data_IF_019210431656
#
_entry.id   IF_019210431656
#
_cell.length_a   1.000
_cell.length_b   1.000
_cell.length_c   1.000
_cell.angle_alpha   90.00
_cell.angle_beta   90.00
_cell.angle_gamma   90.00
#
_symmetry.space_group_name_H-M   'P 1'
#
loop_
_entity.id
_entity.type
_entity.pdbx_description
1 polymer ?
#
# COMPACT_ATOMS: atom_id res chain seq x y z
N UNK A 1 -11.15 5.68 24.18
CA UNK A 1 -10.42 7.07 23.45
C UNK A 1 -11.08 6.88 22.07
N UNK A 2 -10.58 7.94 21.17
CA UNK A 2 -10.89 7.93 19.55
C UNK A 2 -9.96 6.87 18.93
N UNK A 3 -9.11 6.51 19.69
CA UNK A 3 -8.08 5.73 19.03
C UNK A 3 -8.70 4.21 19.03
N UNK A 4 -9.40 3.74 20.34
CA UNK A 4 -9.69 2.53 20.34
C UNK A 4 -10.51 1.97 19.23
N UNK A 5 -11.41 3.15 18.44
CA UNK A 5 -12.25 2.68 17.62
C UNK A 5 -11.53 2.45 16.23
N UNK A 6 -10.23 2.40 16.40
CA UNK A 6 -9.99 2.03 14.86
C UNK A 6 -8.76 1.16 15.39
N UNK A 7 -8.41 0.36 16.44
CA UNK A 7 -7.66 -0.62 16.77
C UNK A 7 -7.46 -1.95 16.04
N UNK A 8 -8.37 -2.19 15.27
CA UNK A 8 -8.38 -3.40 14.43
C UNK A 8 -8.27 -3.25 13.02
N UNK A 9 -8.01 -1.68 12.87
CA UNK A 9 -7.60 -1.67 11.66
C UNK A 9 -6.33 -0.85 11.54
N UNK A 10 -6.04 0.05 12.30
CA UNK A 10 -4.53 0.95 12.46
C UNK A 10 -3.19 0.04 11.87
N UNK A 11 -2.71 0.99 11.55
CA UNK A 11 -0.77 0.43 12.03
C UNK A 11 -0.64 0.33 13.43
N UNK A 12 0.65 -0.72 13.78
CA UNK A 12 1.08 -0.80 15.02
C UNK A 12 1.87 0.49 15.24
N UNK A 13 1.50 0.95 16.86
CA UNK A 13 2.45 1.64 17.34
C UNK A 13 3.40 2.04 17.98
N UNK A 14 4.27 2.44 18.50
CA UNK A 14 5.83 2.47 19.03
C UNK A 14 5.83 1.31 19.92
N UNK A 15 4.86 1.01 20.87
CA UNK A 15 5.18 -0.22 21.65
C UNK A 15 4.34 -1.10 21.30
N UNK A 16 4.02 -1.77 20.08
CA UNK A 16 3.41 -2.65 19.88
C UNK A 16 4.67 -3.49 18.89
N UNK A 17 5.63 -2.23 18.08
CA UNK A 17 6.62 -2.46 17.43
C UNK A 17 7.52 -4.05 17.70
N UNK A 18 7.99 -4.19 19.15
CA UNK A 18 8.76 -4.82 19.58
C UNK A 18 8.06 -6.16 19.60
N UNK A 19 7.05 -6.70 20.39
CA UNK A 19 6.06 -7.40 20.26
C UNK A 19 5.97 -8.04 18.99
N UNK A 20 5.62 -7.45 18.14
CA UNK A 20 4.77 -7.85 16.28
C UNK A 20 6.08 -8.67 16.01
N UNK A 21 7.49 -7.81 16.16
CA UNK A 21 8.81 -8.59 15.31
C UNK A 21 8.81 -9.20 16.09
N UNK A 22 9.09 -9.72 17.55
CA UNK A 22 9.81 -11.23 18.36
C UNK A 22 8.74 -12.01 17.65
N UNK A 23 7.54 -12.35 17.65
CA UNK A 23 6.19 -13.03 16.90
C UNK A 23 7.12 -13.40 15.62
N UNK A 24 6.55 -12.40 14.86
CA UNK A 24 7.10 -12.54 13.40
C UNK A 24 8.43 -12.78 13.17
N UNK A 25 9.28 -12.59 13.96
CA UNK A 25 11.07 -13.61 14.07
C UNK A 25 11.11 -15.32 14.35
N UNK A 26 9.82 -15.84 14.99
CA UNK A 26 10.07 -17.44 15.07
C UNK A 26 8.63 -17.62 14.47
N UNK A 27 8.04 -17.10 13.47
CA UNK A 27 6.81 -17.21 12.36
C UNK A 27 7.38 -18.43 11.09
N UNK A 28 7.20 -19.91 10.92
CA UNK A 28 7.78 -20.44 10.18
C UNK A 28 7.62 -20.34 8.55
N UNK A 29 6.17 -19.89 8.65
CA UNK A 29 6.18 -19.58 6.91
C UNK A 29 6.71 -18.28 6.87
N UNK A 30 6.66 -17.24 7.58
CA UNK A 30 7.40 -15.96 7.03
C UNK A 30 9.07 -15.85 6.79
N UNK A 31 9.33 -17.08 8.09
CA UNK A 31 10.94 -17.37 7.97
C UNK A 31 11.06 -18.04 6.81
N UNK A 32 10.20 -19.43 5.67
CA UNK A 32 10.30 -19.79 5.16
C UNK A 32 10.10 -19.32 3.57
N UNK A 33 9.24 -17.84 3.54
CA UNK A 33 8.77 -16.85 2.63
C UNK A 33 10.37 -16.01 2.22
N UNK A 34 11.11 -15.68 3.48
CA UNK A 34 11.93 -15.28 3.90
C UNK A 34 13.31 -15.56 2.71
N UNK A 35 13.43 -16.96 3.41
CA UNK A 35 14.18 -17.99 2.65
C UNK A 35 14.10 -18.40 1.27
N UNK A 36 13.43 -18.78 0.66
CA UNK A 36 12.95 -18.64 -0.39
C UNK A 36 13.22 -17.66 -1.37
N UNK A 37 12.96 -16.39 -1.22
CA UNK A 37 13.65 -14.97 -1.76
C UNK A 37 15.02 -14.46 -1.66
N UNK A 38 15.54 -14.76 -1.03
CA UNK A 38 17.28 -14.59 -0.77
C UNK A 38 18.09 -16.26 -1.21
N UNK A 39 17.88 -17.06 -1.00
CA UNK A 39 18.37 -18.34 -1.35
C UNK A 39 17.58 -19.48 -2.30
N UNK A 40 16.37 -19.25 -3.03
CA UNK A 40 15.36 -20.10 -3.28
C UNK A 40 16.11 -21.82 -3.12
N UNK A 41 17.03 -21.64 -3.80
CA UNK A 41 17.87 -23.51 -4.44
C UNK A 41 17.84 -24.31 -2.96
N UNK A 42 18.55 -23.42 -1.79
CA UNK A 42 19.31 -23.71 -0.50
C UNK A 42 17.58 -24.23 0.06
N UNK A 43 16.31 -23.14 0.42
CA UNK A 43 15.74 -23.01 0.62
C UNK A 43 14.73 -24.16 0.56
N UNK A 44 14.72 -24.87 -0.85
CA UNK A 44 14.31 -25.99 -0.88
C UNK A 44 15.17 -27.59 -0.87
N UNK A 45 15.89 -27.00 -0.64
CA UNK A 45 16.67 -28.59 -0.46
C UNK A 45 16.75 -28.60 0.89
N UNK A 46 17.25 -27.94 1.74
CA UNK A 46 17.35 -27.51 3.20
C UNK A 46 16.61 -26.62 4.42
N UNK A 47 15.43 -26.63 4.16
CA UNK A 47 14.50 -26.04 4.25
C UNK A 47 14.21 -25.84 5.87
N UNK A 48 14.60 -26.17 6.58
CA UNK A 48 14.91 -25.92 8.56
C UNK A 48 16.37 -25.23 8.35
N UNK A 49 17.17 -25.69 7.74
CA UNK A 49 18.49 -24.86 7.80
C UNK A 49 18.89 -23.44 7.67
N UNK A 50 17.80 -23.24 6.33
CA UNK A 50 17.43 -21.95 5.81
C UNK A 50 16.63 -21.02 6.27
N UNK A 51 15.33 -21.77 7.08
CA UNK A 51 14.80 -20.88 8.50
C UNK A 51 15.59 -20.32 9.29
N UNK A 52 16.15 -21.05 10.29
CA UNK A 52 17.50 -20.79 10.92
C UNK A 52 18.42 -19.64 10.65
N UNK A 53 18.75 -20.09 9.55
CA UNK A 53 19.68 -18.84 8.99
C UNK A 53 18.98 -17.68 8.82
N UNK A 54 17.75 -17.69 8.22
CA UNK A 54 17.25 -16.69 7.67
C UNK A 54 16.95 -15.78 9.14
N UNK A 55 16.41 -16.25 10.35
CA UNK A 55 15.89 -15.51 11.88
C UNK A 55 16.91 -15.17 12.22
N UNK A 56 18.37 -15.59 12.45
CA UNK A 56 19.71 -15.40 12.84
C UNK A 56 19.37 -13.98 11.81
N UNK A 57 19.69 -13.96 10.52
CA UNK A 57 19.81 -12.84 10.38
C UNK A 57 18.99 -11.43 10.73
N UNK A 58 17.71 -12.07 10.88
CA UNK A 58 16.80 -10.91 10.79
C UNK A 58 16.62 -10.17 12.30
N UNK A 59 16.80 -11.74 13.03
CA UNK A 59 17.38 -11.10 14.65
C UNK A 59 18.13 -9.77 14.48
N UNK A 60 19.68 -10.16 13.93
CA UNK A 60 20.86 -9.11 14.24
C UNK A 60 20.14 -7.82 13.24
N UNK A 61 19.61 -8.07 11.98
CA UNK A 61 19.23 -6.67 11.87
C UNK A 61 18.00 -5.86 12.13
N UNK A 62 16.91 -6.63 13.40
CA UNK A 62 15.87 -5.72 13.75
C UNK A 62 16.07 -5.75 15.24
N UNK A 63 17.35 -6.53 15.68
CA UNK A 63 17.58 -6.24 17.28
C UNK A 63 17.40 -4.89 18.11
N UNK A 64 17.20 -3.86 17.19
CA UNK A 64 17.49 -2.49 18.21
C UNK A 64 15.97 -1.57 17.58
N UNK A 65 15.41 -2.37 16.83
CA UNK A 65 14.09 -1.79 16.06
C UNK A 65 13.01 -1.44 17.34
N UNK A 66 12.72 -0.27 17.91
CA UNK A 66 11.66 -0.68 19.28
C UNK A 66 10.66 0.81 18.58
N UNK A 67 10.71 0.80 17.41
CA UNK A 67 9.69 1.81 17.15
C UNK A 67 9.35 2.44 15.55
N UNK A 68 8.24 2.78 15.10
CA UNK A 68 7.83 3.21 13.90
C UNK A 68 8.65 3.76 12.68
N UNK A 69 9.58 4.66 13.45
CA UNK A 69 10.65 5.57 12.88
C UNK A 69 11.72 4.84 12.59
N UNK A 70 11.99 3.59 13.69
CA UNK A 70 13.11 2.85 13.48
C UNK A 70 12.61 1.89 12.33
N UNK A 71 11.31 1.55 12.19
CA UNK A 71 11.12 0.44 11.39
C UNK A 71 11.12 0.98 10.16
N UNK A 72 10.50 2.12 9.88
CA UNK A 72 10.83 3.06 8.55
C UNK A 72 12.21 3.08 7.95
N UNK A 73 13.27 3.27 9.20
CA UNK A 73 14.55 3.61 8.45
C UNK A 73 14.76 2.07 7.86
N UNK A 74 14.59 0.88 8.53
CA UNK A 74 14.88 -0.51 8.10
C UNK A 74 14.73 -0.73 6.87
N UNK A 75 13.19 -0.14 6.49
CA UNK A 75 12.36 -0.14 5.17
C UNK A 75 13.30 0.43 3.98
N UNK A 76 13.61 1.78 4.25
CA UNK A 76 14.29 2.82 3.48
C UNK A 76 15.18 1.86 2.80
N UNK A 77 16.01 1.44 3.87
CA UNK A 77 17.44 0.86 3.33
C UNK A 77 17.53 -0.51 2.23
N UNK A 78 15.98 -1.65 2.88
CA UNK A 78 15.42 -2.19 1.85
C UNK A 78 15.24 -1.49 0.43
N UNK A 79 14.34 -0.60 0.41
CA UNK A 79 13.83 0.17 -0.62
C UNK A 79 15.09 0.84 -1.49
N UNK A 80 16.13 1.05 -0.97
CA UNK A 80 17.34 1.66 -1.34
C UNK A 80 18.43 0.37 -2.47
N UNK A 81 18.53 -0.95 -1.64
CA UNK A 81 19.08 -1.87 -2.28
C UNK A 81 17.71 -2.29 -3.58
N UNK A 82 16.96 -2.12 -3.17
CA UNK A 82 15.37 -2.96 -4.22
C UNK A 82 15.57 -1.99 -5.48
N UNK A 83 16.05 -0.68 -5.33
CA UNK A 83 15.81 0.40 -6.43
C UNK A 83 17.39 0.52 -7.16
N UNK A 84 17.86 -0.10 -6.65
CA UNK A 84 19.38 -0.08 -7.57
C UNK A 84 20.00 -1.54 -8.40
N UNK A 85 18.65 -2.41 -7.51
CA UNK A 85 18.87 -4.02 -8.14
C UNK A 85 18.10 -3.88 -9.43
N UNK A 86 17.01 -3.08 -9.13
CA UNK A 86 15.79 -3.58 -10.16
C UNK A 86 14.96 -2.59 -11.08
N UNK A 87 15.83 -1.44 -10.64
CA UNK A 87 15.46 0.02 -11.88
C UNK A 87 16.74 0.14 -12.55
N UNK A 88 16.46 1.24 -13.79
CA UNK A 88 17.62 1.76 -14.42
C UNK A 88 17.57 3.52 -14.04
N UNK A 89 16.47 4.01 -13.67
CA UNK A 89 16.33 5.09 -13.68
C UNK A 89 14.92 5.49 -12.34
N UNK A 90 14.98 6.16 -11.40
CA UNK A 90 13.79 6.72 -10.46
C UNK A 90 13.41 8.07 -10.62
N UNK A 91 12.93 8.70 -11.32
CA UNK A 91 12.56 10.13 -11.28
C UNK A 91 11.25 10.16 -10.30
N UNK A 92 10.94 11.47 -10.34
CA UNK A 92 9.61 12.45 -9.92
C UNK A 92 9.48 13.87 -10.39
N UNK A 93 8.28 13.78 -10.01
CA UNK A 93 7.55 15.20 -10.80
C UNK A 93 6.63 16.19 -10.15
N UNK A 94 6.69 17.05 -9.79
CA UNK A 94 5.49 17.64 -8.78
C UNK A 94 5.24 17.62 -7.15
N UNK A 95 6.52 17.02 -6.75
CA UNK A 95 6.15 16.91 -5.46
C UNK A 95 6.94 18.64 -5.24
N UNK A 96 7.01 19.74 -5.44
CA UNK A 96 7.33 21.14 -5.25
C UNK A 96 5.78 21.61 -4.98
N UNK A 97 4.39 20.66 -5.64
CA UNK A 97 3.21 21.23 -5.26
C UNK A 97 3.25 21.27 -4.06
N UNK A 98 3.56 20.09 -2.67
CA UNK A 98 3.07 19.89 -1.98
C UNK A 98 3.82 20.78 -0.37
N UNK A 99 3.10 21.40 0.40
CA UNK A 99 3.51 21.78 1.34
C UNK A 99 4.12 21.20 2.73
N UNK A 100 5.50 21.89 3.38
CA UNK A 100 5.61 21.47 4.90
C UNK A 100 4.60 21.26 5.30
N UNK A 101 4.54 20.32 6.44
CA UNK A 101 3.01 20.88 7.38
C UNK A 101 1.85 19.97 7.09
N UNK A 102 1.50 20.64 5.77
CA UNK A 102 0.20 19.71 5.44
C UNK A 102 0.56 18.53 5.28
N UNK A 103 -0.88 17.61 5.43
CA UNK A 103 -1.08 16.51 5.48
C UNK A 103 -1.95 16.17 3.89
N UNK A 104 -2.17 14.79 3.21
CA UNK A 104 -2.38 14.95 1.95
C UNK A 104 -2.83 13.65 2.03
N UNK A 105 -4.26 13.32 1.02
CA UNK A 105 -4.52 12.07 0.69
C UNK A 105 -4.58 11.82 -0.68
N UNK A 106 -3.10 11.18 -0.91
CA UNK A 106 -2.88 10.10 -2.03
C UNK A 106 -3.44 9.42 -2.94
N UNK A 107 -4.44 9.78 -3.92
CA UNK A 107 -4.99 8.75 -4.58
C UNK A 107 -3.99 8.34 -6.20
N UNK A 108 -3.83 7.12 -6.24
CA UNK A 108 -3.12 6.44 -7.39
C UNK A 108 -3.34 5.66 -8.01
N UNK A 109 -2.58 5.62 -9.45
CA UNK A 109 -3.17 4.53 -10.06
C UNK A 109 -2.83 3.13 -9.37
N UNK A 110 -3.11 1.97 -9.66
CA UNK A 110 -2.64 0.99 -9.26
C UNK A 110 -2.29 -0.20 -10.09
N UNK A 111 -1.16 -0.54 -9.95
CA UNK A 111 -0.21 -1.49 -11.16
C UNK A 111 0.33 -2.36 -10.66
N UNK A 112 0.92 -2.62 -9.28
CA UNK A 112 1.89 -3.30 -8.57
C UNK A 112 0.97 -2.92 -6.91
N UNK A 113 0.94 -4.55 -6.12
CA UNK A 113 0.84 -4.56 -4.80
C UNK A 113 0.94 -3.37 -4.03
N UNK A 114 2.73 -3.60 -3.86
CA UNK A 114 3.00 -3.01 -2.62
C UNK A 114 4.03 -1.92 -3.18
N UNK A 115 4.56 -2.35 -4.41
CA UNK A 115 5.47 -1.29 -4.84
C UNK A 115 5.08 0.50 -5.29
N UNK A 116 3.55 0.14 -5.93
CA UNK A 116 3.20 1.86 -6.09
C UNK A 116 3.09 2.62 -4.79
N UNK A 117 2.53 2.52 -3.40
CA UNK A 117 3.02 2.78 -2.16
C UNK A 117 4.47 3.54 -1.50
N UNK A 118 4.87 2.13 -2.26
CA UNK A 118 6.16 1.91 -1.69
C UNK A 118 7.06 3.09 -2.36
N UNK A 119 6.99 2.67 -3.34
CA UNK A 119 7.87 4.39 -4.70
C UNK A 119 7.39 5.64 -4.29
N UNK A 120 5.87 6.10 -3.88
CA UNK A 120 5.71 7.62 -3.38
C UNK A 120 6.14 7.85 -1.62
N UNK A 121 6.28 6.36 -0.93
CA UNK A 121 6.57 6.67 0.33
C UNK A 121 7.75 6.91 0.36
N UNK A 122 8.93 6.31 -0.69
CA UNK A 122 10.29 6.63 -0.58
C UNK A 122 10.44 8.13 -1.14
N UNK A 123 9.76 8.86 -2.44
CA UNK A 123 10.03 9.74 -2.48
C UNK A 123 9.84 10.60 -1.48
N UNK A 124 8.51 10.69 -1.06
CA UNK A 124 8.41 11.39 0.49
C UNK A 124 9.22 11.64 1.60
N UNK A 125 9.64 10.29 2.03
CA UNK A 125 10.84 10.25 2.68
C UNK A 125 12.42 11.04 2.77
N UNK A 126 12.41 10.99 1.28
CA UNK A 126 13.89 11.39 0.77
C UNK A 126 13.43 13.07 0.58
N UNK A 127 12.09 13.51 0.41
CA UNK A 127 12.03 14.74 0.20
C UNK A 127 11.65 15.61 1.86
N UNK A 128 11.84 14.58 2.67
CA UNK A 128 11.60 15.38 3.99
C UNK A 128 10.34 15.50 4.43
N UNK A 129 9.43 14.77 4.06
CA UNK A 129 8.23 14.98 4.33
C UNK A 129 7.52 13.60 5.01
N UNK A 130 6.55 13.58 5.75
CA UNK A 130 5.71 12.61 6.49
C UNK A 130 5.80 11.50 5.74
N UNK A 131 6.07 10.45 6.37
CA UNK A 131 5.81 9.02 5.46
C UNK A 131 4.67 8.26 5.65
N UNK A 132 3.81 8.04 4.64
CA UNK A 132 2.63 7.15 4.53
C UNK A 132 2.17 6.33 5.29
N UNK A 133 0.51 6.58 5.39
CA UNK A 133 -0.20 4.91 5.84
C UNK A 133 -0.84 4.83 4.95
N UNK A 134 -0.48 3.81 4.71
CA UNK A 134 -0.82 2.70 3.30
C UNK A 134 -2.62 1.86 3.74
N UNK A 135 -3.26 2.30 2.63
CA UNK A 135 -4.70 1.46 2.42
C UNK A 135 -4.18 0.16 1.71
N UNK A 136 -4.52 -0.85 2.77
CA UNK A 136 -4.84 -2.46 2.09
C UNK A 136 -5.69 -3.16 2.36
N UNK A 137 -6.28 -3.64 1.15
CA UNK A 137 -7.50 -4.58 1.29
C UNK A 137 -7.67 -5.73 1.81
N UNK A 138 -8.43 -6.41 2.64
CA UNK A 138 -7.92 -7.35 3.79
C UNK A 138 -7.87 -8.83 3.29
N UNK A 139 -8.32 -9.10 1.73
CA UNK A 139 -8.58 -10.26 0.95
C UNK A 139 -6.85 -10.35 0.58
N UNK A 140 -5.98 -9.60 0.81
CA UNK A 140 -4.30 -9.53 0.70
C UNK A 140 -4.05 -9.93 2.16
N UNK A 141 -4.43 -10.07 2.96
CA UNK A 141 -4.20 -10.34 4.33
C UNK A 141 -5.05 -11.66 5.14
N UNK A 142 -4.99 -12.58 4.40
CA UNK A 142 -5.69 -13.95 4.84
C UNK A 142 -4.66 -14.54 6.35
N UNK A 143 -3.82 -14.37 5.69
CA UNK A 143 -2.45 -15.01 6.82
C UNK A 143 -2.03 -14.08 7.62
N UNK A 144 -2.08 -13.96 8.60
CA UNK A 144 -2.17 -13.09 9.84
C UNK A 144 -0.12 -12.55 9.88
N UNK A 145 0.87 -13.04 9.23
CA UNK A 145 2.33 -12.75 9.20
C UNK A 145 2.64 -11.40 8.40
N UNK A 146 1.13 -11.73 7.08
CA UNK A 146 1.18 -10.84 5.74
C UNK A 146 0.80 -9.50 6.71
N UNK A 147 -0.87 -9.43 7.35
CA UNK A 147 -1.13 -8.55 7.66
C UNK A 147 -0.32 -7.73 9.21
N UNK A 148 0.48 -7.96 9.62
CA UNK A 148 1.55 -8.11 10.74
C UNK A 148 2.53 -7.12 10.00
N UNK A 149 3.19 -7.84 8.91
CA UNK A 149 3.97 -7.42 7.99
C UNK A 149 3.18 -5.87 7.96
N UNK A 150 2.39 -5.87 7.31
CA UNK A 150 2.09 -4.77 6.28
C UNK A 150 1.49 -3.44 7.72
N UNK A 151 0.89 -3.69 9.06
CA UNK A 151 0.62 -2.81 10.03
C UNK A 151 1.84 -2.63 10.58
N UNK A 152 3.08 -3.32 10.62
CA UNK A 152 4.53 -2.41 11.13
C UNK A 152 5.29 -1.72 10.37
N UNK A 153 4.72 -1.49 8.86
CA UNK A 153 4.77 -0.87 7.44
C UNK A 153 3.99 0.68 7.59
N UNK A 154 3.15 0.76 8.34
CA UNK A 154 2.68 1.94 8.76
C UNK A 154 1.02 1.81 7.24
N UNK A 155 0.50 0.40 7.14
CA UNK A 155 -0.57 -0.10 6.74
C UNK A 155 -1.87 -0.39 7.67
N UNK A 156 -2.95 0.24 7.24
CA UNK A 156 -4.26 0.66 7.49
C UNK A 156 -5.18 -0.91 6.77
N UNK A 157 -6.14 -1.11 6.86
CA UNK A 157 -6.73 -2.20 6.63
C UNK A 157 -8.28 -2.03 6.61
N UNK A 158 -8.71 -1.83 4.98
CA UNK A 158 -9.55 -2.03 4.26
C UNK A 158 -10.75 -3.23 4.45
N UNK A 159 -11.56 -3.18 4.76
CA UNK A 159 -12.26 -4.53 5.10
C UNK A 159 -13.37 -4.60 4.24
N UNK A 160 -12.90 -4.93 3.20
CA UNK A 160 -13.46 -5.43 1.75
C UNK A 160 -14.77 -7.05 1.51
N UNK A 161 -14.17 -7.75 2.65
CA UNK A 161 -14.52 -9.05 2.75
C UNK A 161 -16.17 -9.15 3.15
N UNK A 162 -16.40 -7.68 4.20
CA UNK A 162 -17.64 -7.96 4.92
C UNK A 162 -18.62 -7.68 3.99
N UNK A 163 -20.19 -7.84 4.67
CA UNK A 163 -21.20 -7.15 3.40
C UNK A 163 -22.44 -6.75 4.59
N UNK A 164 -23.34 -5.66 3.53
CA UNK A 164 -24.70 -5.57 4.49
C UNK A 164 -24.34 -4.93 5.65
N UNK A 165 -25.05 -4.28 6.34
CA UNK A 165 -24.40 -3.74 7.79
C UNK A 165 -23.30 -3.92 8.14
N UNK A 166 -22.83 -4.59 8.57
CA UNK A 166 -21.37 -4.90 9.26
C UNK A 166 -20.03 -3.90 7.80
N UNK A 167 -20.58 -3.99 6.60
CA UNK A 167 -19.48 -3.52 5.56
C UNK A 167 -19.71 -1.68 5.68
N UNK A 168 -20.54 -1.78 5.73
CA UNK A 168 -21.20 0.00 6.32
C UNK A 168 -20.79 0.18 7.35
N UNK A 169 -20.72 -0.37 7.88
CA UNK A 169 -20.03 0.30 9.28
C UNK A 169 -18.47 0.20 9.42
N UNK A 170 -17.93 -0.73 8.75
CA UNK A 170 -16.71 -0.58 8.49
C UNK A 170 -16.15 0.44 7.56
N UNK A 171 -17.09 0.64 6.57
CA UNK A 171 -16.79 1.69 6.05
C UNK A 171 -16.77 3.17 6.17
N UNK A 172 -18.02 3.11 7.09
CA UNK A 172 -18.02 4.48 7.94
C UNK A 172 -16.97 4.35 8.78
N UNK A 173 -15.92 3.45 9.49
CA UNK A 173 -14.94 3.93 10.61
C UNK A 173 -14.02 3.73 9.39
N UNK A 174 -14.08 3.34 8.77
CA UNK A 174 -12.66 3.86 7.96
C UNK A 174 -12.56 4.90 7.46
N UNK A 175 -13.63 5.67 6.48
CA UNK A 175 -13.57 6.91 6.24
C UNK A 175 -13.18 8.19 7.64
N UNK A 176 -13.48 7.51 8.81
CA UNK A 176 -13.30 8.49 9.97
C UNK A 176 -12.30 8.56 10.27
N UNK A 177 -11.42 7.06 10.27
CA UNK A 177 -10.11 6.95 10.10
C UNK A 177 -9.29 7.95 9.23
N UNK A 178 -9.24 8.03 7.85
CA UNK A 178 -8.55 8.33 7.27
C UNK A 178 -8.57 10.20 7.24
N UNK A 179 -9.49 10.71 7.82
CA UNK A 179 -10.04 12.02 8.14
C UNK A 179 -9.56 12.11 9.06
N UNK A 180 -9.37 11.35 10.59
CA UNK A 180 -8.21 11.64 11.57
C UNK A 180 -6.63 11.62 11.38
N UNK A 181 -6.62 10.74 10.63
CA UNK A 181 -5.12 10.65 9.94
C UNK A 181 -4.93 12.57 9.31
N UNK A 182 -5.66 12.72 8.34
CA UNK A 182 -5.58 13.70 7.43
C UNK A 182 -5.27 15.08 8.51
N UNK A 183 -6.66 14.99 9.56
CA UNK A 183 -6.59 15.81 10.75
C UNK A 183 -5.07 16.14 12.01
N UNK A 184 -4.59 14.85 12.06
CA UNK A 184 -3.76 14.46 12.67
C UNK A 184 -1.82 14.58 11.62
N UNK A 185 -1.96 15.44 10.91
CA UNK A 185 -0.72 15.46 10.11
C UNK A 185 0.07 14.67 9.38
N UNK A 186 -1.08 13.11 9.00
CA UNK A 186 -0.67 11.96 8.57
C UNK A 186 -0.49 11.84 7.52
N UNK A 187 0.30 11.54 6.23
CA UNK A 187 -0.50 11.64 4.97
C UNK A 187 -0.93 10.13 4.44
N UNK A 188 -1.43 9.99 3.60
CA UNK A 188 -2.15 8.45 3.67
C UNK A 188 -2.18 8.29 2.08
N UNK A 189 -2.22 7.35 1.44
CA UNK A 189 -2.01 6.40 0.33
C UNK A 189 -3.48 5.38 0.43
N UNK A 190 -4.01 5.63 -1.06
CA UNK A 190 -5.07 5.04 -1.43
C UNK A 190 -5.15 4.54 -3.02
N UNK A 191 -5.44 3.70 -3.24
CA UNK A 191 -5.67 3.43 -4.68
C UNK A 191 -6.76 3.72 -5.06
N UNK A 192 -6.52 4.12 -6.62
CA UNK A 192 -8.16 4.97 -7.48
C UNK A 192 -9.21 4.45 -7.49
N UNK A 193 -8.70 2.69 -7.35
CA UNK A 193 -10.01 1.72 -7.41
C UNK A 193 -9.42 0.17 -6.50
N UNK A 194 -10.56 -0.63 -6.68
CA UNK A 194 -10.31 -1.59 -5.75
C UNK A 194 -9.49 -2.57 -6.66
N UNK A 195 -8.23 -3.27 -6.02
CA UNK A 195 -7.54 -4.34 -6.69
C UNK A 195 -6.98 -3.27 -7.81
N UNK A 196 -6.14 -4.01 -8.44
CA UNK A 196 -4.62 -3.63 -9.33
C UNK A 196 -5.52 -3.34 -11.04
N UNK A 197 -4.75 -2.64 -11.88
CA UNK A 197 -5.59 -2.31 -13.10
C UNK A 197 -4.95 -3.74 -14.23
N UNK A 198 -5.47 -4.59 -14.33
CA UNK A 198 -4.63 -5.65 -14.79
C UNK A 198 -5.07 -5.33 -16.42
N UNK A 199 -5.96 -4.59 -17.02
CA UNK A 199 -6.34 -4.50 -18.14
C UNK A 199 -5.73 -2.83 -18.71
N UNK A 200 -4.56 -2.38 -18.22
CA UNK A 200 -4.23 -0.92 -18.29
C UNK A 200 -5.42 0.30 -18.10
N UNK A 201 -6.63 0.12 -17.66
CA UNK A 201 -7.72 1.07 -17.40
C UNK A 201 -6.97 1.40 -16.06
N UNK A 202 -6.89 3.37 -16.03
CA UNK A 202 -6.51 3.64 -14.75
C UNK A 202 -8.05 4.63 -14.59
N UNK A 203 -8.72 4.21 -13.96
CA UNK A 203 -9.83 4.69 -13.41
C UNK A 203 -10.56 4.92 -12.00
N UNK A 204 -10.37 6.05 -11.43
CA UNK A 204 -10.63 6.37 -10.37
C UNK A 204 -12.66 5.96 -10.27
N UNK A 205 -13.10 4.81 -9.12
CA UNK A 205 -14.42 4.19 -8.56
C UNK A 205 -14.88 5.30 -8.02
N UNK A 206 -15.96 6.12 -8.38
CA UNK A 206 -16.62 6.88 -7.58
C UNK A 206 -17.32 6.80 -6.56
N UNK A 207 -17.55 4.86 -6.09
CA UNK A 207 -17.82 4.39 -4.72
C UNK A 207 -16.69 4.89 -3.86
N UNK A 208 -15.49 4.90 -4.20
CA UNK A 208 -13.96 5.13 -2.93
C UNK A 208 -14.56 6.55 -2.74
N UNK A 209 -14.54 8.20 -3.25
CA UNK A 209 -15.33 9.07 -3.53
C UNK A 209 -16.67 9.21 -2.42
N UNK A 210 -17.76 8.13 -2.53
CA UNK A 210 -18.44 8.45 -1.85
C UNK A 210 -18.03 7.87 -0.34
N UNK A 211 -16.87 6.74 -0.06
CA UNK A 211 -17.08 6.17 0.98
C UNK A 211 -16.07 6.93 1.74
N UNK A 212 -14.96 7.68 1.65
CA UNK A 212 -14.42 8.87 1.91
C UNK A 212 -15.59 9.76 2.53
N UNK A 213 -16.65 10.11 2.13
CA UNK A 213 -17.50 11.07 2.49
C UNK A 213 -18.31 10.69 3.60
N UNK A 214 -18.24 9.05 3.82
CA UNK A 214 -19.17 8.23 5.07
C UNK A 214 -19.09 8.80 6.41
N UNK A 215 -18.01 9.34 6.92
CA UNK A 215 -18.05 10.16 8.27
C UNK A 215 -18.82 10.98 8.73
N UNK A 216 -19.25 12.06 7.84
CA UNK A 216 -20.00 13.28 7.72
C UNK A 216 -20.84 13.03 6.60
N UNK A 217 -22.40 12.42 6.37
CA UNK A 217 -22.71 12.39 5.65
C UNK A 217 -23.83 13.55 5.06
N UNK A 218 -24.01 14.58 6.73
CA UNK A 218 -24.85 15.31 6.69
C UNK A 218 -24.53 16.83 6.02
N UNK A 219 -22.43 17.13 5.77
CA UNK A 219 -21.77 17.80 5.11
C UNK A 219 -22.31 17.80 3.44
N UNK A 220 -21.89 18.83 2.45
CA UNK A 220 -21.89 18.56 1.39
C UNK A 220 -20.60 17.80 0.79
N UNK A 221 -20.69 16.85 -0.57
CA UNK A 221 -19.76 16.03 -0.63
C UNK A 221 -18.24 17.11 -0.71
N UNK A 222 -18.46 17.61 -1.46
CA UNK A 222 -17.51 18.69 -1.98
C UNK A 222 -16.85 19.04 -0.69
N UNK A 223 -17.35 19.50 0.28
CA UNK A 223 -16.74 19.98 1.33
C UNK A 223 -16.36 19.14 2.22
N UNK A 224 -16.95 17.64 2.52
CA UNK A 224 -16.29 16.85 2.92
C UNK A 224 -14.88 16.04 2.63
N UNK A 225 -14.83 16.22 0.91
CA UNK A 225 -13.61 15.90 0.33
C UNK A 225 -12.86 17.08 0.27
N UNK A 226 -12.62 18.04 0.22
CA UNK A 226 -11.89 19.10 0.36
C UNK A 226 -10.89 19.43 1.88
N UNK A 227 -11.44 18.55 3.07
CA UNK A 227 -11.19 18.42 4.10
C UNK A 227 -9.61 17.43 3.82
N UNK A 228 -9.65 16.29 2.95
CA UNK A 228 -8.78 15.61 2.68
C UNK A 228 -7.79 15.83 2.19
N UNK A 229 -7.53 16.90 1.16
CA UNK A 229 -6.32 17.62 0.25
C UNK A 229 -5.70 16.50 -0.62
N UNK A 230 -6.74 16.24 -1.54
CA UNK A 230 -6.59 15.00 -2.60
C UNK A 230 -5.78 15.14 -3.55
N UNK A 231 -4.75 14.68 -3.51
CA UNK A 231 -3.13 14.82 -4.59
C UNK A 231 -3.48 13.51 -5.51
N UNK A 232 -3.63 13.91 -6.22
CA UNK A 232 -3.76 12.32 -7.68
C UNK A 232 -1.91 12.22 -8.04
N UNK A 233 -1.73 11.10 -7.72
CA UNK A 233 -0.14 10.50 -8.59
C UNK A 233 -0.44 9.52 -9.12
N UNK A 234 0.41 9.77 -9.96
CA UNK A 234 0.66 8.90 -11.22
C UNK A 234 2.29 8.12 -11.17
N UNK A 235 2.60 6.46 -10.99
CA UNK A 235 3.27 5.82 -11.05
C UNK A 235 3.41 4.95 -12.50
N UNK A 236 4.70 5.42 -13.09
CA UNK A 236 4.88 4.54 -14.49
C UNK A 236 5.79 4.01 -14.51
N UNK A 237 5.90 2.75 -14.77
CA UNK A 237 7.22 1.85 -15.18
C UNK A 237 7.33 1.20 -16.33
N UNK A 238 8.45 1.51 -16.96
CA UNK A 238 9.12 1.27 -17.98
C UNK A 238 8.71 -0.58 -18.18
N UNK A 239 8.57 -0.93 -17.21
CA UNK A 239 8.14 -2.81 -17.06
C UNK A 239 7.64 -3.42 -16.38
N UNK A 240 6.47 -3.62 -16.33
CA UNK A 240 5.63 -3.92 -15.44
C UNK A 240 6.41 -5.88 -14.34
N UNK A 241 7.06 -5.37 -13.42
CA UNK A 241 7.22 -6.59 -12.38
C UNK A 241 6.69 -7.57 -12.42
N UNK A 242 5.67 -7.78 -12.83
CA UNK A 242 4.40 -8.99 -12.19
C UNK A 242 3.58 -8.98 -13.97
N UNK A 243 3.99 -8.93 -15.02
CA UNK A 243 3.58 -9.48 -16.37
C UNK A 243 3.09 -10.57 -16.24
N UNK A 244 4.69 -12.02 -16.34
CA UNK A 244 4.48 -12.61 -16.24
C UNK A 244 3.35 -13.27 -15.15
N UNK A 245 2.86 -13.37 -14.32
CA UNK A 245 2.10 -13.64 -13.17
C UNK A 245 0.66 -12.72 -13.91
N UNK A 246 0.37 -11.62 -13.80
CA UNK A 246 -0.58 -11.51 -14.89
C UNK A 246 -1.48 -11.97 -15.94
N UNK A 247 -0.12 -12.57 -16.89
CA UNK A 247 -0.61 -13.01 -17.83
C UNK A 247 -1.21 -14.53 -17.49
N UNK A 248 -0.31 -15.53 -17.01
CA UNK A 248 -0.47 -16.40 -16.35
C UNK A 248 -2.34 -16.83 -15.60
N UNK A 249 -2.30 -15.43 -14.73
CA UNK A 249 -3.72 -15.58 -14.38
C UNK A 249 -5.07 -15.11 -15.31
N UNK A 250 -4.61 -14.32 -16.13
CA UNK A 250 -5.58 -14.55 -17.26
C UNK A 250 -6.37 -15.85 -18.13
N UNK A 251 -4.63 -16.04 -18.46
CA UNK A 251 -4.54 -17.40 -19.17
C UNK A 251 -5.97 -18.38 -18.10
N UNK A 252 -5.68 -18.71 -16.93
CA UNK A 252 -6.74 -19.62 -16.16
C UNK A 252 -8.02 -18.81 -16.33
N UNK A 253 -7.92 -17.40 -16.29
CA UNK A 253 -9.11 -17.07 -16.13
C UNK A 253 -9.84 -17.29 -17.39
N UNK A 254 -9.54 -17.47 -19.16
CA UNK A 254 -10.00 -17.77 -19.93
C UNK A 254 -10.29 -19.38 -20.48
N UNK A 255 -8.84 -20.20 -19.76
CA UNK A 255 -8.87 -21.88 -20.13
C UNK A 255 -10.54 -22.30 -18.96
N UNK A 256 -10.67 -21.87 -17.79
CA UNK A 256 -11.26 -22.19 -17.05
C UNK A 256 -12.73 -21.71 -17.04
N UNK A 257 -13.15 -20.50 -17.24
CA UNK A 257 -13.75 -19.54 -17.68
C UNK A 257 -14.38 -18.91 -15.64
N UNK A 258 -13.22 -19.29 -14.69
CA UNK A 258 -12.83 -18.59 -13.81
C UNK A 258 -11.41 -18.53 -13.38
N UNK A 259 -11.09 -17.28 -12.36
CA UNK A 259 -10.06 -17.57 -11.69
C UNK A 259 -10.29 -17.42 -10.28
N UNK A 260 -9.47 -18.27 -9.81
CA UNK A 260 -9.43 -18.19 -7.96
C UNK A 260 -8.18 -17.83 -7.69
N UNK A 261 -8.14 -16.57 -7.40
CA UNK A 261 -6.65 -15.83 -6.43
C UNK A 261 -6.66 -17.06 -5.38
N UNK A 262 -5.52 -17.70 -4.96
CA UNK A 262 -5.48 -18.22 -3.44
C UNK A 262 -4.17 -16.91 -3.27
N UNK A 263 -3.72 -17.15 -1.95
CA UNK A 263 -2.86 -17.11 -0.62
C UNK A 263 -1.93 -17.07 -1.21
N UNK A 264 -1.14 -17.73 -1.74
CA UNK A 264 0.17 -18.02 -2.61
C UNK A 264 0.43 -17.02 -3.40
N UNK A 265 -0.81 -17.13 -4.69
CA UNK A 265 -0.69 -16.02 -5.60
C UNK A 265 -0.46 -14.56 -5.40
N UNK A 266 -1.43 -14.25 -4.62
CA UNK A 266 -0.96 -12.82 -4.07
C UNK A 266 0.46 -12.77 -3.07
N UNK A 267 0.91 -13.38 -2.41
CA UNK A 267 2.38 -13.78 -1.83
C UNK A 267 3.53 -13.72 -2.98
N UNK A 268 3.16 -14.35 -3.95
CA UNK A 268 3.93 -14.19 -4.94
C UNK A 268 3.77 -13.20 -5.87
N UNK A 269 2.81 -12.43 -6.63
CA UNK A 269 2.57 -11.47 -6.66
C UNK A 269 3.23 -10.03 -6.07
N UNK A 270 3.52 -10.24 -4.58
CA UNK A 270 4.17 -9.09 -3.95
C UNK A 270 6.04 -8.96 -4.26
N UNK A 271 5.88 -10.73 -3.83
CA UNK A 271 7.51 -11.02 -4.00
C UNK A 271 8.08 -10.27 -5.51
N UNK A 272 7.28 -11.07 -6.70
CA UNK A 272 7.34 -10.45 -8.23
C UNK A 272 7.41 -9.18 -8.22
N UNK A 273 7.24 -8.20 -7.41
CA UNK A 273 7.34 -6.60 -7.49
C UNK A 273 7.88 -6.39 -6.86
N UNK A 274 8.37 -7.14 -5.93
CA UNK A 274 10.23 -6.56 -5.36
C UNK A 274 11.01 -6.87 -5.78
N UNK A 275 11.05 -8.38 -6.65
CA UNK A 275 12.70 -8.59 -7.20
C UNK A 275 12.62 -8.25 -8.89
N UNK A 276 11.07 -8.00 -9.24
CA UNK A 276 11.15 -7.74 -10.90
C UNK A 276 11.99 -6.46 -11.23
N UNK A 277 12.83 -6.74 -12.43
CA UNK A 277 13.02 -5.68 -13.27
C UNK A 277 12.15 -4.89 -13.54
N UNK A 278 12.14 -3.44 -13.40
CA UNK A 278 11.29 -1.96 -13.45
C UNK A 278 11.83 -1.34 -14.82
N UNK A 279 13.07 -1.19 -15.04
CA UNK A 279 13.47 -0.50 -15.88
C UNK A 279 13.31 1.28 -15.11
N UNK A 280 13.01 2.20 -16.28
CA UNK A 280 12.55 3.27 -15.31
C UNK A 280 11.23 3.85 -14.86
N UNK A 281 11.54 3.59 -13.42
CA UNK A 281 9.78 4.08 -13.15
C UNK A 281 9.85 5.43 -12.84
N UNK A 282 8.86 5.92 -13.01
CA UNK A 282 8.57 7.69 -12.46
C UNK A 282 7.22 8.13 -11.85
N UNK A 283 7.53 8.73 -10.56
CA UNK A 283 6.54 9.38 -9.89
C UNK A 283 6.26 10.53 -10.15
N UNK A 284 4.87 10.52 -10.31
CA UNK A 284 4.03 12.14 -10.51
C UNK A 284 3.25 12.60 -9.38
N UNK A 285 3.58 13.51 -8.87
CA UNK A 285 2.56 14.06 -7.64
C UNK A 285 1.91 15.12 -8.50
N UNK A 286 0.35 15.21 -8.64
CA UNK A 286 -0.46 16.36 -9.40
C UNK A 286 -0.60 17.43 -8.59
N UNK A 287 -1.49 18.39 -8.65
CA UNK A 287 -1.96 19.47 -7.69
C UNK A 287 -3.10 19.10 -6.99
N UNK A 288 -3.33 19.08 -5.58
CA UNK A 288 -4.13 19.15 -5.02
C UNK A 288 -5.40 19.65 -5.66
N UNK A 289 -6.41 18.68 -5.55
CA UNK A 289 -8.25 18.96 -6.62
C UNK A 289 -9.02 19.99 -5.99
N UNK A 290 -9.48 20.83 -6.53
CA UNK A 290 -10.80 21.49 -6.88
C UNK A 290 -11.89 20.13 -6.31
N UNK A 291 -12.40 20.33 -5.17
CA UNK A 291 -13.76 19.32 -5.28
C UNK A 291 -14.38 20.45 -5.01
N UNK A 292 -14.91 20.75 -5.77
CA UNK A 292 -16.49 21.64 -6.50
C UNK A 292 -17.62 21.47 -6.87
N UNK A 293 -17.42 19.76 -7.18
CA UNK A 293 -19.07 18.87 -7.57
C UNK A 293 -19.67 18.52 -6.16
N UNK A 294 -20.80 18.12 -6.71
CA UNK A 294 -21.53 17.19 -5.77
C UNK A 294 -21.27 15.77 -6.09
N UNK A 295 -21.21 15.63 -7.76
CA UNK A 295 -21.10 14.22 -8.05
C UNK A 295 -19.96 13.55 -8.20
N UNK A 296 -20.03 12.43 -7.23
CA UNK A 296 -19.07 11.86 -7.32
C UNK A 296 -18.15 10.96 -8.69
N UNK A 297 -19.02 11.40 -9.78
CA UNK A 297 -18.57 10.66 -10.71
C UNK A 297 -17.45 11.71 -11.58
N UNK A 298 -18.22 13.14 -11.50
CA UNK A 298 -17.23 14.52 -11.81
C UNK A 298 -16.13 14.55 -11.21
N UNK A 299 -16.20 14.11 -9.76
CA UNK A 299 -14.65 14.23 -8.99
C UNK A 299 -13.51 13.07 -9.72
N UNK A 300 -14.55 12.19 -9.38
CA UNK A 300 -13.43 11.11 -10.56
C UNK A 300 -12.90 11.29 -11.54
N UNK A 301 -13.53 12.11 -12.34
CA UNK A 301 -12.69 12.62 -13.73
C UNK A 301 -11.74 13.53 -13.41
N UNK A 302 -12.06 13.99 -12.50
CA UNK A 302 -11.49 15.62 -12.53
C UNK A 302 -9.77 14.12 -11.70
N UNK A 303 -9.75 13.44 -11.26
CA UNK A 303 -8.66 12.68 -10.62
C UNK A 303 -8.19 12.55 -11.79
N UNK A 304 -8.80 11.55 -12.72
CA UNK A 304 -8.27 10.70 -14.00
C UNK A 304 -7.62 11.38 -14.78
N UNK A 305 -8.16 12.53 -14.81
CA UNK A 305 -7.43 13.99 -15.81
C UNK A 305 -6.25 14.22 -15.57
N UNK A 306 -6.10 14.27 -13.91
CA UNK A 306 -4.85 14.82 -13.59
C UNK A 306 -3.75 13.36 -13.41
N UNK A 307 -4.33 12.77 -13.11
CA UNK A 307 -3.36 11.30 -13.39
C UNK A 307 -3.04 11.01 -14.87
N UNK A 308 -3.71 11.23 -16.20
CA UNK A 308 -3.13 10.75 -17.26
C UNK A 308 -2.47 12.09 -18.30
N UNK A 309 -2.68 13.43 -17.26
CA UNK A 309 -2.04 14.38 -17.81
C UNK A 309 -0.62 14.52 -16.92
N UNK A 310 -0.25 14.23 -15.86
CA UNK A 310 0.96 13.87 -15.25
C UNK A 310 1.48 12.59 -16.03
#
# INVERSE_FOLDING_TARGET
SLMDQFKDIRPYHDEEIRPVLDKLITNPEFLASIASFYAPKLAHLFPAIMRGVAQKKLRGQLKSVNSVAAMQDVIAGYMDKMIEDTTTDLTHSGIENLQKGKSYLFISNHRDITMDPAFVNYMLYHAGYETLQIAIGDNLLKKPFVSDLMRLNKSFIVRRSLEGRELLQALTTLSAYIHHCIENNHNVWIAQREGRAKDGIDKTDPALLKMLAMNQRKIPLHENLSQLHIVPVTISYEYDACDVLKAEELYQLESTGSFTKTDKSDIESIVAGMIGFKGDVHVAFGKEIETCSEKPEEIAKEIDDKILNN
#
